data_IF_267313083777
#
_entry.id   IF_267313083777
#
_cell.length_a   1.000
_cell.length_b   1.000
_cell.length_c   1.000
_cell.angle_alpha   90.00
_cell.angle_beta   90.00
_cell.angle_gamma   90.00
#
_symmetry.space_group_name_H-M   'P 1'
#
loop_
_entity.id
_entity.type
_entity.pdbx_description
1 polymer ?
#
# COMPACT_ATOMS: atom_id res chain seq x y z
N UNK A 1 -6.75 -26.51 -21.16
CA UNK A 1 -6.53 -24.40 -21.03
C UNK A 1 -4.84 -24.58 -21.20
N UNK A 2 -4.61 -23.93 -22.40
CA UNK A 2 -3.27 -23.38 -22.85
C UNK A 2 -2.63 -22.77 -21.66
N UNK A 3 -1.67 -22.70 -20.71
CA UNK A 3 -1.23 -21.71 -19.77
C UNK A 3 -1.13 -20.42 -20.97
N UNK A 4 -1.99 -19.27 -20.48
CA UNK A 4 -1.55 -17.89 -21.22
C UNK A 4 -0.22 -17.47 -20.82
N UNK A 5 0.39 -16.86 -21.70
CA UNK A 5 1.69 -16.53 -21.31
C UNK A 5 1.92 -15.21 -20.93
N UNK A 6 2.70 -15.42 -19.72
CA UNK A 6 2.31 -13.60 -18.68
C UNK A 6 3.70 -12.74 -20.02
N UNK A 7 2.37 -11.73 -20.35
CA UNK A 7 2.61 -10.45 -20.73
C UNK A 7 3.93 -9.80 -20.53
N UNK A 8 4.65 -8.62 -21.44
CA UNK A 8 5.96 -8.40 -20.45
C UNK A 8 5.84 -7.09 -21.51
N UNK A 9 5.41 -5.91 -20.47
CA UNK A 9 5.87 -4.20 -20.54
C UNK A 9 7.36 -4.21 -20.03
N UNK A 10 7.90 -3.27 -21.26
CA UNK A 10 9.24 -2.49 -21.06
C UNK A 10 8.83 -1.12 -21.48
N UNK A 11 9.24 -0.47 -20.69
CA UNK A 11 9.03 0.94 -20.03
C UNK A 11 10.17 2.20 -19.39
N UNK A 12 9.95 2.91 -19.56
CA UNK A 12 11.31 4.04 -18.61
C UNK A 12 10.74 4.94 -18.72
N UNK A 13 10.43 5.09 -17.30
CA UNK A 13 9.58 5.75 -16.53
C UNK A 13 10.48 7.44 -15.86
N UNK A 14 10.26 8.47 -16.21
CA UNK A 14 11.33 9.56 -15.57
C UNK A 14 10.21 9.99 -13.90
N UNK A 15 11.23 10.04 -13.08
CA UNK A 15 10.67 10.25 -12.28
C UNK A 15 11.76 12.00 -11.46
N UNK A 16 11.21 11.95 -10.06
CA UNK A 16 12.39 13.73 -10.08
C UNK A 16 13.36 12.90 -9.42
N UNK A 17 13.55 11.60 -8.54
CA UNK A 17 14.83 11.17 -8.25
C UNK A 17 15.46 10.03 -9.77
N UNK A 18 14.89 9.95 -10.28
CA UNK A 18 15.68 9.75 -11.78
C UNK A 18 15.04 8.81 -12.77
N UNK A 19 15.46 8.56 -13.85
CA UNK A 19 14.81 7.63 -15.12
C UNK A 19 15.20 6.61 -14.38
N UNK A 20 13.55 5.55 -14.59
CA UNK A 20 13.87 4.12 -13.92
C UNK A 20 13.75 3.47 -15.60
N UNK A 21 14.44 2.56 -16.17
CA UNK A 21 14.20 1.36 -16.98
C UNK A 21 13.91 0.48 -16.29
N UNK A 22 12.44 -0.40 -16.30
CA UNK A 22 12.22 -1.35 -15.94
C UNK A 22 11.56 -2.53 -17.00
N UNK A 23 10.92 -3.53 -16.41
CA UNK A 23 9.61 -4.51 -17.01
C UNK A 23 8.52 -5.25 -16.14
N UNK A 24 7.40 -4.81 -16.81
CA UNK A 24 6.33 -5.11 -15.72
C UNK A 24 5.85 -6.23 -16.67
N UNK A 25 5.39 -7.08 -15.36
CA UNK A 25 4.68 -8.86 -16.02
C UNK A 25 3.54 -8.61 -15.49
N UNK A 26 2.65 -9.09 -16.66
CA UNK A 26 1.53 -9.49 -15.73
C UNK A 26 1.16 -10.99 -16.08
N UNK A 27 0.23 -11.57 -15.30
CA UNK A 27 0.47 -13.18 -15.35
C UNK A 27 -0.59 -13.49 -16.57
N UNK A 28 -2.00 -12.84 -17.07
CA UNK A 28 -2.83 -13.03 -18.13
C UNK A 28 -3.27 -11.65 -18.90
N UNK A 29 -3.60 -11.94 -20.15
CA UNK A 29 -4.55 -10.79 -20.98
C UNK A 29 -5.84 -10.66 -20.34
N UNK A 30 -6.16 -11.45 -19.55
CA UNK A 30 -7.17 -10.52 -18.67
C UNK A 30 -7.17 -10.92 -17.33
N UNK A 31 -7.10 -9.94 -16.14
CA UNK A 31 -6.49 -9.78 -14.84
C UNK A 31 -7.95 -9.28 -13.88
N UNK A 32 -7.51 -9.53 -12.72
CA UNK A 32 -8.02 -8.88 -11.64
C UNK A 32 -7.14 -7.92 -11.09
N UNK A 33 -7.98 -6.81 -10.32
CA UNK A 33 -7.50 -5.65 -9.98
C UNK A 33 -6.33 -6.38 -8.78
N UNK A 34 -6.46 -7.07 -7.68
CA UNK A 34 -5.82 -7.98 -6.89
C UNK A 34 -3.97 -8.08 -7.84
N UNK A 35 -4.23 -8.90 -9.19
CA UNK A 35 -3.00 -9.14 -10.24
C UNK A 35 -2.01 -7.97 -10.60
N UNK A 36 -3.22 -6.60 -10.81
CA UNK A 36 -2.62 -5.21 -10.91
C UNK A 36 -1.47 -5.04 -9.60
N UNK A 37 -1.94 -5.02 -8.71
CA UNK A 37 -1.44 -4.84 -7.41
C UNK A 37 -0.28 -5.60 -7.34
N UNK A 38 -0.18 -7.32 -7.22
CA UNK A 38 0.90 -7.84 -7.04
C UNK A 38 1.57 -7.52 -7.92
N UNK A 39 1.50 -7.29 -9.46
CA UNK A 39 2.33 -7.31 -10.28
C UNK A 39 3.07 -5.90 -10.21
N UNK A 40 2.77 -4.68 -9.48
CA UNK A 40 3.70 -3.84 -9.22
C UNK A 40 4.82 -3.62 -8.22
N UNK A 41 4.31 -4.82 -7.45
CA UNK A 41 5.26 -4.71 -5.90
C UNK A 41 6.48 -4.67 -6.07
N UNK A 42 7.23 -5.06 -7.52
CA UNK A 42 8.61 -4.98 -7.81
C UNK A 42 8.94 -3.80 -8.39
N UNK A 43 7.82 -2.93 -8.89
CA UNK A 43 8.61 -1.55 -9.66
C UNK A 43 8.60 -1.19 -8.22
N UNK A 44 7.55 -0.62 -7.72
CA UNK A 44 7.68 -0.20 -6.27
C UNK A 44 9.25 -0.34 -5.46
N UNK A 45 9.04 -1.59 -5.46
CA UNK A 45 10.91 -1.38 -4.78
C UNK A 45 11.94 -1.14 -5.69
N UNK A 46 11.57 -1.40 -6.64
CA UNK A 46 12.76 -0.50 -7.96
C UNK A 46 12.88 1.15 -7.91
N UNK A 47 11.60 1.99 -7.57
CA UNK A 47 11.26 3.28 -7.50
C UNK A 47 11.63 3.54 -6.01
N UNK A 48 11.55 2.89 -4.79
CA UNK A 48 12.07 3.21 -3.81
C UNK A 48 13.60 2.81 -3.41
N UNK A 49 13.92 1.84 -4.70
CA UNK A 49 15.79 2.01 -4.29
C UNK A 49 15.69 3.08 -5.06
N UNK A 50 15.68 3.30 -6.18
CA UNK A 50 16.03 5.00 -6.64
C UNK A 50 15.88 6.08 -5.70
N UNK A 51 14.22 6.25 -4.99
CA UNK A 51 14.29 7.29 -4.47
C UNK A 51 15.69 7.53 -3.11
N UNK A 52 16.08 5.84 -2.63
CA UNK A 52 17.04 5.63 -1.79
C UNK A 52 18.63 6.27 -2.49
N UNK A 53 18.62 5.83 -3.03
CA UNK A 53 20.40 6.14 -4.09
C UNK A 53 20.08 7.95 -4.01
N UNK A 54 18.84 8.37 -4.33
CA UNK A 54 19.07 9.81 -4.65
C UNK A 54 19.14 10.35 -3.31
N UNK A 55 18.75 10.39 -2.59
CA UNK A 55 18.23 11.00 -1.13
C UNK A 55 19.46 10.66 0.22
N UNK A 56 20.17 9.43 -0.43
CA UNK A 56 21.27 8.96 0.64
C UNK A 56 22.11 9.80 0.82
N UNK A 57 22.89 10.71 0.38
CA UNK A 57 23.65 12.14 0.71
C UNK A 57 23.40 13.14 1.41
N UNK A 58 21.86 13.26 1.13
CA UNK A 58 21.55 14.78 1.55
C UNK A 58 20.35 14.48 2.76
N UNK A 59 19.73 12.87 3.23
CA UNK A 59 19.08 12.63 4.45
C UNK A 59 19.82 11.56 5.31
N UNK A 60 20.87 10.87 4.90
CA UNK A 60 21.46 10.09 5.44
C UNK A 60 20.69 8.67 5.21
N UNK A 61 21.65 7.41 5.42
CA UNK A 61 20.53 6.28 5.43
C UNK A 61 19.49 5.92 5.97
N UNK A 62 18.70 5.02 5.87
CA UNK A 62 17.75 4.92 6.71
C UNK A 62 17.84 4.11 8.40
N UNK A 63 17.01 4.68 8.91
CA UNK A 63 17.04 4.02 10.51
C UNK A 63 16.73 2.58 10.34
N UNK A 64 15.19 2.61 9.51
CA UNK A 64 14.83 1.13 9.29
C UNK A 64 15.89 -0.04 9.50
N UNK A 65 15.18 -1.17 10.45
CA UNK A 65 16.07 -2.43 10.18
C UNK A 65 15.45 -3.22 10.23
N UNK A 66 15.88 -4.59 9.84
CA UNK A 66 15.15 -5.98 10.44
C UNK A 66 14.66 -6.17 11.79
N UNK A 67 13.49 -6.16 12.16
CA UNK A 67 13.04 -5.94 13.64
C UNK A 67 12.45 -4.64 13.88
N UNK A 68 12.42 -3.78 13.28
CA UNK A 68 11.93 -2.87 13.62
C UNK A 68 10.14 -2.56 13.10
N UNK A 69 9.51 -2.55 14.14
CA UNK A 69 8.16 -2.60 13.34
C UNK A 69 7.10 -1.59 14.32
N UNK A 70 7.77 -0.39 14.50
CA UNK A 70 7.00 1.03 14.82
C UNK A 70 6.28 1.46 13.82
N UNK A 71 6.45 1.43 12.25
CA UNK A 71 5.30 1.81 11.30
C UNK A 71 3.99 1.05 11.21
N UNK A 72 4.01 -0.91 12.04
CA UNK A 72 2.75 -1.05 12.03
C UNK A 72 1.95 -0.77 12.95
N UNK A 73 2.65 0.04 14.20
CA UNK A 73 1.31 1.09 14.81
C UNK A 73 0.43 2.31 14.01
N UNK A 74 0.75 2.55 12.63
CA UNK A 74 0.44 3.24 11.98
C UNK A 74 -0.49 3.09 11.44
N UNK A 75 -2.22 3.40 11.34
CA UNK A 75 -2.87 3.79 10.25
C UNK A 75 -2.47 3.69 8.90
N UNK A 76 -2.19 2.24 7.85
CA UNK A 76 -1.83 2.21 6.17
C UNK A 76 -3.14 2.37 5.74
N UNK A 77 -2.48 3.69 4.62
CA UNK A 77 -3.67 3.45 3.50
C UNK A 77 -3.15 2.34 2.64
N UNK A 78 -4.35 1.55 1.97
CA UNK A 78 -3.98 1.22 0.86
C UNK A 78 -4.78 1.08 0.19
N UNK A 79 -5.14 1.49 -1.22
CA UNK A 79 -5.59 1.35 -2.75
C UNK A 79 -6.50 -0.30 -2.96
N UNK A 80 -7.46 0.43 -3.36
CA UNK A 80 -8.51 -0.61 -3.91
C UNK A 80 -7.58 -2.30 -4.61
N UNK A 81 -7.11 -2.02 -5.54
CA UNK A 81 -6.45 -3.50 -5.76
C UNK A 81 -5.90 -3.65 -5.07
N UNK A 82 -5.11 -3.64 -3.73
CA UNK A 82 -4.10 -3.65 -2.34
C UNK A 82 -5.38 -4.65 -1.65
N UNK A 83 -6.80 -3.90 -1.60
CA UNK A 83 -7.57 -4.82 -0.33
C UNK A 83 -7.98 -5.59 -0.77
N UNK A 84 -8.25 -5.99 -2.29
CA UNK A 84 -8.40 -7.54 -2.89
C UNK A 84 -7.27 -8.73 -3.11
N UNK A 85 -5.74 -7.86 -3.10
CA UNK A 85 -4.79 -8.64 -2.83
C UNK A 85 -4.66 -9.47 -1.10
N UNK A 86 -4.61 -8.16 -0.29
CA UNK A 86 -4.61 -8.59 1.19
C UNK A 86 -5.47 -9.40 1.26
N UNK A 87 -6.87 -9.44 0.73
CA UNK A 87 -8.12 -10.27 1.10
C UNK A 87 -7.15 -11.79 0.14
N UNK A 88 -7.23 -11.51 -0.81
CA UNK A 88 -6.62 -13.12 -1.64
C UNK A 88 -5.46 -13.76 -0.47
N UNK A 89 -4.74 -12.93 0.05
CA UNK A 89 -3.52 -13.16 0.76
C UNK A 89 -3.99 -14.12 1.85
N UNK A 90 -5.12 -13.57 2.77
CA UNK A 90 -5.18 -14.28 4.01
C UNK A 90 -5.81 -14.93 3.69
N UNK A 91 -6.90 -15.34 2.92
CA UNK A 91 -7.26 -16.16 2.16
C UNK A 91 -7.16 -17.48 1.94
N UNK A 92 -5.81 -17.03 1.39
CA UNK A 92 -4.60 -18.51 1.10
C UNK A 92 -4.00 -18.68 2.31
N UNK A 93 -4.16 -18.18 3.61
CA UNK A 93 -3.59 -18.74 4.57
C UNK A 93 -3.35 -19.85 5.01
N UNK A 94 -3.10 -20.54 5.88
CA UNK A 94 -3.38 -21.81 6.70
C UNK A 94 -4.15 -21.65 7.75
N UNK A 95 -5.08 -22.45 7.92
CA UNK A 95 -6.72 -22.05 8.86
C UNK A 95 -6.18 -21.41 10.37
N UNK A 96 -5.07 -22.14 10.69
CA UNK A 96 -4.52 -21.62 11.86
C UNK A 96 -3.94 -19.81 12.05
N UNK A 97 -3.74 -19.80 11.40
CA UNK A 97 -2.97 -18.27 10.53
C UNK A 97 -3.96 -17.28 10.75
N UNK A 98 -5.06 -18.10 9.58
CA UNK A 98 -5.97 -17.18 8.72
C UNK A 98 -6.86 -16.69 9.87
N UNK A 99 -7.12 -17.79 10.98
CA UNK A 99 -8.30 -17.24 12.36
C UNK A 99 -7.48 -15.75 12.86
N UNK A 100 -6.02 -16.49 13.23
CA UNK A 100 -5.21 -15.55 14.07
C UNK A 100 -5.24 -14.09 13.56
N UNK A 101 -5.13 -14.12 12.14
CA UNK A 101 -5.11 -12.42 11.42
C UNK A 101 -6.43 -12.13 11.47
N UNK A 102 -7.35 -12.27 11.05
CA UNK A 102 -8.77 -12.67 11.10
C UNK A 102 -9.13 -11.60 12.69
N UNK A 103 -8.94 -12.53 13.62
CA UNK A 103 -8.81 -11.90 14.95
C UNK A 103 -8.67 -10.43 15.17
N UNK A 104 -6.97 -10.54 14.73
CA UNK A 104 -6.74 -9.22 15.20
C UNK A 104 -7.78 -8.02 14.01
N UNK A 105 -7.19 -8.38 12.55
CA UNK A 105 -8.13 -6.86 12.50
C UNK A 105 -9.32 -6.78 12.89
N UNK A 106 -10.28 -7.42 13.43
CA UNK A 106 -11.55 -7.31 14.01
C UNK A 106 -11.53 -6.49 15.00
N UNK A 107 -10.64 -6.67 16.04
CA UNK A 107 -10.01 -6.51 17.48
C UNK A 107 -9.51 -4.68 16.72
N UNK A 108 -8.62 -4.90 15.21
CA UNK A 108 -8.40 -3.29 14.94
C UNK A 108 -9.87 -2.12 14.40
N UNK A 109 -10.60 -3.26 13.67
CA UNK A 109 -11.76 -2.46 13.21
C UNK A 109 -12.82 -1.92 14.47
N UNK A 110 -12.75 -2.62 15.54
CA UNK A 110 -13.29 -2.19 16.75
C UNK A 110 -12.73 -0.75 17.28
N UNK A 111 -11.43 -0.84 17.22
CA UNK A 111 -10.52 0.19 17.02
C UNK A 111 -11.28 1.70 16.66
N UNK A 112 -10.91 1.56 15.21
CA UNK A 112 -11.20 2.16 14.24
C UNK A 112 -12.81 2.89 14.27
N UNK A 113 -13.80 1.93 14.83
CA UNK A 113 -15.12 2.21 14.86
C UNK A 113 -15.09 3.36 16.21
N UNK A 114 -14.63 2.75 17.38
CA UNK A 114 -14.47 3.83 18.05
C UNK A 114 -14.09 4.99 18.18
N UNK A 115 -12.90 5.15 17.36
CA UNK A 115 -12.43 6.80 17.35
C UNK A 115 -13.41 7.43 15.87
N UNK A 116 -14.57 6.83 15.77
CA UNK A 116 -15.07 7.50 14.99
C UNK A 116 -14.46 7.23 12.86
N UNK A 117 -13.95 6.32 13.09
CA UNK A 117 -12.81 6.15 11.75
C UNK A 117 -13.67 5.01 10.70
N UNK A 118 -13.85 5.55 9.37
CA UNK A 118 -14.49 4.75 8.65
C UNK A 118 -13.53 4.14 7.63
N UNK A 119 -13.97 3.24 6.65
CA UNK A 119 -13.33 3.42 5.67
C UNK A 119 -12.75 4.42 4.54
N UNK A 120 -13.58 5.13 4.70
CA UNK A 120 -13.56 6.40 3.59
C UNK A 120 -12.88 7.82 4.26
N UNK A 121 -12.63 7.39 5.46
CA UNK A 121 -11.96 8.38 6.29
C UNK A 121 -10.83 8.80 6.14
N UNK A 122 -9.77 8.01 5.16
CA UNK A 122 -8.83 8.79 4.83
C UNK A 122 -8.83 9.45 3.19
N UNK A 123 -10.51 9.67 2.21
CA UNK A 123 -10.67 10.12 1.39
C UNK A 123 -10.82 11.31 1.73
N UNK A 124 -11.18 12.22 2.63
CA UNK A 124 -11.08 13.67 3.64
C UNK A 124 -9.85 14.31 2.97
N UNK A 125 -10.08 15.36 2.10
CA UNK A 125 -9.06 16.31 1.55
C UNK A 125 -8.27 17.30 2.25
N UNK A 126 -9.11 17.37 3.92
CA UNK A 126 -8.20 18.17 4.52
C UNK A 126 -6.95 17.58 4.98
N UNK A 127 -5.93 17.65 4.66
CA UNK A 127 -4.77 17.28 5.47
C UNK A 127 -4.35 17.59 6.89
N UNK A 128 -4.58 18.62 7.25
CA UNK A 128 -4.97 18.69 9.01
C UNK A 128 -6.29 17.70 9.65
N UNK A 129 -6.77 17.13 8.98
CA UNK A 129 -7.91 16.31 9.75
C UNK A 129 -7.18 14.55 9.60
N UNK A 130 -6.45 14.25 8.53
CA UNK A 130 -6.08 12.87 8.25
C UNK A 130 -4.69 13.09 9.33
N UNK A 131 -4.24 13.87 9.43
CA UNK A 131 -2.81 13.85 10.33
C UNK A 131 -3.33 13.47 11.62
N UNK A 132 -4.05 14.34 11.99
CA UNK A 132 -4.90 13.87 13.64
C UNK A 132 -5.43 12.31 13.86
N UNK A 133 -6.38 12.52 12.45
CA UNK A 133 -6.38 10.73 12.92
C UNK A 133 -5.47 9.73 12.66
N UNK A 134 -4.29 10.09 12.11
CA UNK A 134 -3.57 8.87 12.31
C UNK A 134 -2.19 9.03 13.44
N UNK A 135 -2.18 10.24 14.44
CA UNK A 135 -1.99 10.33 15.36
C UNK A 135 -2.93 9.69 16.52
N UNK A 136 -4.06 9.97 16.65
CA UNK A 136 -4.89 8.99 17.38
C UNK A 136 -5.22 7.59 17.19
N UNK A 137 -4.82 7.31 16.37
CA UNK A 137 -5.21 5.63 15.76
C UNK A 137 -3.85 5.25 16.72
N UNK A 138 -2.62 5.94 16.01
CA UNK A 138 -1.34 5.69 17.30
C UNK A 138 -1.16 5.74 18.22
N UNK A 139 -1.65 6.32 18.65
CA UNK A 139 -2.16 6.60 20.00
C UNK A 139 -2.74 5.32 20.68
N UNK A 140 -3.69 4.87 20.23
CA UNK A 140 -4.59 3.80 20.38
C UNK A 140 -3.70 2.07 21.02
N UNK A 141 -2.81 2.36 20.54
CA UNK A 141 -1.57 1.19 21.11
C UNK A 141 -2.01 -0.02 19.53
N UNK A 142 -3.19 0.59 18.86
CA UNK A 142 -3.43 -0.95 17.84
C UNK A 142 -2.12 -0.82 17.22
N UNK A 143 -1.69 -2.58 16.78
CA UNK A 143 -0.90 -2.65 15.66
C UNK A 143 -0.98 -3.63 14.72
N UNK A 144 -0.89 -3.73 13.60
CA UNK A 144 -1.19 -4.11 12.58
C UNK A 144 -0.71 -5.47 13.06
N UNK A 145 -2.35 -6.64 12.26
CA UNK A 145 -2.63 -8.03 12.15
C UNK A 145 -1.67 -8.87 11.98
N UNK A 146 -1.01 -7.90 10.55
CA UNK A 146 0.44 -8.85 10.32
C UNK A 146 1.88 -8.66 11.13
N UNK A 147 1.87 -8.09 11.53
CA UNK A 147 2.74 -8.02 12.35
C UNK A 147 3.39 -9.52 13.39
N UNK A 148 4.38 -10.20 13.81
CA UNK A 148 4.32 -11.57 14.23
C UNK A 148 6.02 -11.15 14.83
N UNK A 149 5.92 -11.13 15.82
CA UNK A 149 6.99 -11.26 17.30
C UNK A 149 8.08 -10.01 16.65
N UNK A 150 7.57 -9.14 16.14
CA UNK A 150 8.23 -7.52 15.81
C UNK A 150 8.84 -7.64 14.16
N UNK A 151 8.35 -9.07 13.64
CA UNK A 151 8.60 -8.62 11.73
C UNK A 151 7.23 -8.96 11.00
N UNK A 152 7.06 -8.12 10.31
CA UNK A 152 5.88 -8.38 9.49
C UNK A 152 5.61 -9.57 8.92
N UNK A 153 4.83 -10.58 8.69
CA UNK A 153 4.18 -11.76 8.68
C UNK A 153 3.87 -11.62 6.33
N UNK A 154 3.72 -10.79 5.99
CA UNK A 154 3.84 -10.34 4.84
C UNK A 154 4.74 -9.60 4.35
N UNK A 155 6.00 -9.53 5.11
CA UNK A 155 7.09 -8.52 4.43
C UNK A 155 7.10 -8.26 2.67
N UNK A 156 6.67 -9.53 1.97
CA UNK A 156 7.24 -9.61 0.71
C UNK A 156 6.30 -9.29 -0.20
N UNK A 157 5.08 -9.21 0.15
CA UNK A 157 3.56 -8.60 -0.18
C UNK A 157 3.22 -7.43 0.43
N UNK A 158 3.95 -6.78 1.30
CA UNK A 158 3.82 -5.47 1.67
C UNK A 158 3.21 -5.07 0.77
N UNK A 159 1.93 -3.58 1.62
CA UNK A 159 1.69 -2.80 0.59
C UNK A 159 2.64 -1.44 0.36
N UNK A 160 2.10 -0.67 -0.59
CA UNK A 160 2.81 0.23 -1.09
C UNK A 160 3.04 1.39 0.10
N UNK A 161 2.41 1.80 0.37
CA UNK A 161 2.21 2.69 1.70
C UNK A 161 3.52 1.70 2.74
N UNK A 162 3.29 0.35 3.03
CA UNK A 162 4.26 0.20 3.91
C UNK A 162 5.76 0.12 3.47
N UNK A 163 6.17 -0.12 2.12
CA UNK A 163 7.01 0.06 0.92
C UNK A 163 7.67 0.81 1.10
N UNK A 164 7.31 2.09 0.64
CA UNK A 164 7.39 3.45 0.72
C UNK A 164 7.87 3.98 2.07
N UNK A 165 7.52 3.33 2.75
CA UNK A 165 7.72 4.27 4.37
C UNK A 165 9.00 3.96 5.00
N UNK A 166 9.83 4.93 4.57
CA UNK A 166 11.22 4.81 5.12
C UNK A 166 11.60 5.80 5.89
N UNK A 167 12.44 6.03 6.72
CA UNK A 167 12.36 7.34 7.85
C UNK A 167 14.50 7.52 8.27
N UNK A 168 14.75 8.70 8.09
CA UNK A 168 16.02 8.60 8.51
C UNK A 168 16.19 9.35 10.09
N UNK A 169 15.26 10.24 10.60
CA UNK A 169 15.57 10.27 11.64
C UNK A 169 15.71 9.19 12.76
N UNK A 170 16.06 9.28 13.60
CA UNK A 170 16.12 7.85 15.11
C UNK A 170 14.76 6.87 14.51
N UNK A 171 15.25 5.66 14.88
CA UNK A 171 14.00 4.80 14.76
C UNK A 171 12.80 4.94 15.82
N UNK A 172 13.07 5.01 17.25
CA UNK A 172 12.43 5.52 17.98
C UNK A 172 11.79 6.78 17.69
N UNK A 173 11.73 7.89 17.46
CA UNK A 173 10.63 8.68 16.90
C UNK A 173 9.55 8.12 16.29
N UNK A 174 9.36 7.06 15.58
CA UNK A 174 8.50 6.37 14.80
C UNK A 174 7.43 5.84 15.91
N UNK A 175 8.27 5.88 17.37
CA UNK A 175 7.27 5.28 18.22
C UNK A 175 6.32 6.60 19.22
N UNK A 176 6.87 7.94 18.50
CA UNK A 176 5.90 8.89 19.55
C UNK A 176 5.51 9.76 18.45
N UNK A 177 5.05 9.71 17.41
CA UNK A 177 3.95 10.47 15.93
C UNK A 177 3.27 11.28 16.42
N UNK A 178 3.42 12.58 16.17
CA UNK A 178 2.71 13.47 16.76
C UNK A 178 3.29 14.54 17.89
N UNK A 179 4.18 13.50 18.52
CA UNK A 179 5.23 14.67 19.89
C UNK A 179 6.91 14.73 19.01
N UNK A 180 7.23 14.16 18.12
CA UNK A 180 9.04 14.44 17.74
C UNK A 180 8.94 14.28 16.09
N UNK A 181 9.60 15.08 15.56
CA UNK A 181 9.86 14.70 14.19
C UNK A 181 10.36 13.60 13.71
N UNK A 182 9.34 13.43 12.53
CA UNK A 182 9.97 12.02 11.80
C UNK A 182 10.37 12.43 10.60
N UNK A 183 11.11 12.38 10.23
CA UNK A 183 12.20 12.67 9.04
C UNK A 183 11.80 11.59 7.34
N UNK A 184 10.71 11.37 7.04
CA UNK A 184 10.81 10.53 5.84
C UNK A 184 11.59 10.88 4.82
N UNK A 185 12.24 9.32 4.10
CA UNK A 185 13.08 9.64 2.90
C UNK A 185 11.78 10.15 1.78
N UNK A 186 12.31 10.97 1.16
CA UNK A 186 11.54 11.42 -0.38
C UNK A 186 11.43 10.49 -1.20
N UNK A 187 10.04 9.78 -1.67
CA UNK A 187 9.85 8.90 -2.50
C UNK A 187 8.54 9.37 -3.27
N UNK A 188 9.08 10.06 -4.68
CA UNK A 188 8.12 10.80 -5.21
C UNK A 188 6.88 9.93 -5.90
N UNK A 189 6.94 8.99 -6.41
CA UNK A 189 5.85 8.17 -7.01
C UNK A 189 5.05 7.58 -5.64
N UNK A 190 3.79 7.41 -5.68
CA UNK A 190 3.09 6.98 -4.71
C UNK A 190 1.98 5.80 -5.16
N UNK A 191 2.58 4.82 -5.20
CA UNK A 191 1.95 3.74 -5.96
C UNK A 191 0.59 3.04 -5.12
N UNK A 192 0.20 3.10 -4.35
CA UNK A 192 -1.57 3.29 -3.74
C UNK A 192 -2.24 4.35 -3.96
N UNK A 193 -1.97 5.53 -4.50
CA UNK A 193 -2.38 6.95 -4.99
C UNK A 193 -2.23 6.35 -6.51
N UNK A 194 -1.44 5.84 -7.37
CA UNK A 194 -1.82 5.04 -8.83
C UNK A 194 -2.56 4.38 -9.08
N UNK A 195 -2.33 3.21 -8.44
CA UNK A 195 -3.43 2.00 -7.98
C UNK A 195 -5.09 2.33 -7.64
N UNK A 196 -4.89 3.64 -7.04
CA UNK A 196 -6.53 4.33 -6.86
C UNK A 196 -6.75 4.72 -7.42
N UNK A 197 -5.76 5.59 -8.47
CA UNK A 197 -7.14 6.07 -9.67
C UNK A 197 -6.81 4.86 -10.85
N UNK A 198 -6.53 4.25 -11.02
CA UNK A 198 -6.48 3.25 -12.03
C UNK A 198 -7.53 2.48 -11.90
N UNK A 199 -8.21 1.81 -10.36
CA UNK A 199 -9.48 1.64 -9.71
C UNK A 199 -10.24 2.62 -9.88
N UNK A 200 -10.40 3.81 -9.30
CA UNK A 200 -11.46 4.90 -10.11
C UNK A 200 -11.78 4.90 -11.18
N UNK A 201 -10.98 4.63 -12.27
CA UNK A 201 -11.13 4.66 -14.00
C UNK A 201 -12.00 3.56 -14.24
N UNK A 202 -11.61 2.29 -13.61
CA UNK A 202 -12.26 1.33 -14.68
C UNK A 202 -13.52 0.88 -13.43
N UNK A 203 -13.56 1.44 -12.80
CA UNK A 203 -14.55 1.51 -12.17
C UNK A 203 -15.88 2.53 -12.07
N UNK A 204 -15.49 3.30 -12.45
CA UNK A 204 -16.44 4.65 -12.87
C UNK A 204 -16.67 5.61 -11.00
N UNK A 205 -15.56 5.27 -10.41
CA UNK A 205 -15.83 6.20 -8.65
C UNK A 205 -14.71 6.97 -8.46
N UNK A 206 -14.49 7.85 -7.71
CA UNK A 206 -13.56 8.62 -7.16
C UNK A 206 -12.00 7.51 -6.57
N UNK A 207 -10.89 8.05 -6.45
CA UNK A 207 -9.66 7.75 -5.98
C UNK A 207 -10.30 7.18 -4.16
N UNK A 208 -9.99 6.62 -3.85
CA UNK A 208 -10.10 5.31 -2.36
C UNK A 208 -9.21 4.86 -1.95
N UNK A 209 -8.22 5.30 -0.90
CA UNK A 209 -7.25 4.83 -0.01
C UNK A 209 -8.15 3.64 1.01
N UNK A 210 -8.09 3.07 1.48
CA UNK A 210 -8.83 2.40 2.53
C UNK A 210 -7.80 1.87 3.81
N UNK A 211 -8.35 2.12 5.00
CA UNK A 211 -7.31 1.65 6.21
C UNK A 211 -6.83 0.48 5.80
N UNK A 212 -5.43 -0.17 6.07
CA UNK A 212 -5.56 -1.72 5.58
C UNK A 212 -5.89 -2.45 6.81
N UNK A 213 -6.58 -1.66 8.21
CA UNK A 213 -7.57 -2.87 8.96
C UNK A 213 -9.12 -3.21 8.43
N UNK A 214 -9.36 -2.39 7.86
CA UNK A 214 -10.84 -2.79 7.18
C UNK A 214 -10.78 -3.73 5.87
N UNK A 215 -9.14 -4.00 5.11
CA UNK A 215 -9.16 -4.73 4.14
C UNK A 215 -10.60 -5.70 3.91
N UNK A 216 -10.67 -6.36 4.99
CA UNK A 216 -10.87 -8.11 4.56
C UNK A 216 -12.40 -7.68 4.62
N UNK A 217 -13.30 -6.89 5.44
CA UNK A 217 -14.66 -6.41 5.87
C UNK A 217 -15.07 -5.25 4.30
N UNK A 218 -14.28 -4.52 3.77
CA UNK A 218 -14.34 -4.24 2.61
C UNK A 218 -14.64 -4.87 1.23
N UNK A 219 -13.23 -5.76 1.36
CA UNK A 219 -13.27 -6.58 -0.05
C UNK A 219 -14.42 -7.49 0.12
N UNK A 220 -15.05 -8.42 1.59
CA UNK A 220 -16.25 -8.91 1.48
C UNK A 220 -17.33 -8.42 1.14
N UNK A 221 -17.86 -7.17 1.54
CA UNK A 221 -19.01 -6.33 0.59
C UNK A 221 -18.53 -6.41 -0.68
N UNK A 222 -17.61 -6.37 -1.53
CA UNK A 222 -17.13 -5.87 -2.68
C UNK A 222 -16.91 -7.14 -3.34
N UNK A 223 -17.45 -8.23 -2.92
CA UNK A 223 -16.78 -9.58 -3.79
C UNK A 223 -16.68 -9.43 -5.19
N UNK A 224 -18.33 -8.97 -5.90
CA UNK A 224 -18.61 -8.71 -7.27
C UNK A 224 -17.21 -7.77 -7.56
N UNK A 225 -17.13 -7.07 -7.27
CA UNK A 225 -15.78 -6.24 -7.83
C UNK A 225 -14.63 -6.99 -7.67
N UNK A 226 -14.11 -7.37 -6.64
CA UNK A 226 -12.96 -8.00 -7.16
C UNK A 226 -12.92 -9.20 -7.58
N UNK A 227 -13.69 -10.04 -7.68
CA UNK A 227 -14.10 -10.78 -8.57
C UNK A 227 -14.16 -10.69 -10.51
N UNK A 228 -14.27 -9.09 -10.49
CA UNK A 228 -14.29 -8.86 -12.25
C UNK A 228 -12.81 -8.88 -12.28
N UNK A 229 -12.94 -8.96 -14.03
CA UNK A 229 -11.44 -9.42 -14.69
C UNK A 229 -12.01 -8.22 -15.85
N UNK A 230 -10.66 -7.36 -16.06
CA UNK A 230 -10.04 -6.41 -17.09
C UNK A 230 -8.91 -6.73 -17.90
N UNK A 231 -9.35 -6.00 -19.06
CA UNK A 231 -7.73 -6.23 -19.96
C UNK A 231 -6.28 -5.52 -19.41
N UNK A 232 -5.70 -6.91 -19.27
CA UNK A 232 -4.50 -6.65 -18.15
C UNK A 232 -3.85 -5.21 -19.27
N UNK A 233 -3.26 -5.31 -20.84
CA UNK A 233 -2.71 -4.44 -21.47
C UNK A 233 -3.37 -2.87 -20.83
N UNK A 234 -4.44 -2.70 -21.19
CA UNK A 234 -5.75 -1.33 -20.34
C UNK A 234 -5.22 -1.09 -19.16
N UNK A 235 -5.03 -1.93 -18.15
CA UNK A 235 -4.73 -1.83 -16.83
C UNK A 235 -3.60 -0.93 -16.65
N UNK A 236 -2.54 -1.85 -17.28
CA UNK A 236 -1.21 -1.28 -17.41
C UNK A 236 -1.13 -0.11 -17.73
N UNK A 237 -1.47 0.15 -18.91
CA UNK A 237 -1.21 1.36 -19.71
C UNK A 237 -2.06 2.39 -18.52
N UNK A 238 -3.19 2.39 -18.17
CA UNK A 238 -3.80 3.73 -17.33
C UNK A 238 -3.03 3.49 -15.82
N UNK A 239 -2.46 2.84 -15.27
CA UNK A 239 -0.88 3.19 -14.45
C UNK A 239 0.29 3.26 -15.24
N UNK A 240 0.74 3.20 -16.04
CA UNK A 240 1.75 4.37 -16.89
C UNK A 240 1.30 5.60 -16.83
N UNK A 241 -0.46 5.45 -17.14
CA UNK A 241 -0.56 7.23 -17.18
C UNK A 241 -0.65 7.57 -15.91
N UNK A 242 -0.74 7.41 -15.04
CA UNK A 242 -1.60 7.67 -12.93
C UNK A 242 0.27 7.61 -12.93
N UNK A 243 1.35 7.07 -13.02
CA UNK A 243 2.53 7.08 -12.46
C UNK A 243 3.70 8.51 -13.57
N UNK A 244 3.00 8.21 -14.94
CA UNK A 244 3.44 9.74 -15.36
C UNK A 244 2.76 11.21 -15.05
N UNK A 245 1.59 11.01 -14.57
CA UNK A 245 0.56 12.07 -14.57
C UNK A 245 1.71 13.26 -13.24
N UNK A 246 2.09 14.35 -13.68
CA UNK A 246 2.82 15.31 -12.54
C UNK A 246 1.78 15.59 -11.62
N UNK A 247 2.41 15.44 -9.86
CA UNK A 247 1.61 15.77 -9.13
C UNK A 247 1.03 17.17 -9.02
N UNK A 248 -0.66 17.31 -8.58
CA UNK A 248 -1.33 18.23 -8.60
C UNK A 248 -1.22 19.14 -7.61
N UNK A 249 0.32 20.20 -7.89
CA UNK A 249 0.43 20.88 -6.73
C UNK A 249 -0.12 21.40 -5.73
#
# INVERSE_FOLDING_TARGET
MKPTQPSVFTFELGTPEGSLRTTLRIPSESMRLSDLARSVMRLDDDLVALGLKKHLPIVGPPSCKKGCASCCDQLVPISIPEVFMIHDLVSAMPEARQEEVLTRIVASEEVLESLGIDAFALSDTKEQSVRQLLVEYHRSGTTCAFLDKGSCSIYTSRPASCREYLVSSPAENCAKIGEVVVTRIPISIRMAHALSGVAARVLGNDPLLVPLAFAIAWAEQHEEIGQRKFDGCMLVNMLLEELSAKPNT
#
